data_IF_475996005252
#
_entry.id   IF_475996005252
#
_cell.length_a   1.000
_cell.length_b   1.000
_cell.length_c   1.000
_cell.angle_alpha   90.00
_cell.angle_beta   90.00
_cell.angle_gamma   90.00
#
_symmetry.space_group_name_H-M   'P 1'
#
loop_
_entity.id
_entity.type
_entity.pdbx_description
1 polymer ?
#
# COMPACT_ATOMS: atom_id res chain seq x y z
N UNK A 1 -37.59 -88.09 31.39
CA UNK A 1 -37.08 -88.23 29.72
C UNK A 1 -36.39 -87.24 29.02
N UNK A 2 -35.55 -86.83 29.46
CA UNK A 2 -34.90 -85.37 28.98
C UNK A 2 -33.53 -85.35 29.10
N UNK A 3 -33.13 -86.74 29.08
CA UNK A 3 -31.08 -86.78 28.43
C UNK A 3 -31.15 -87.15 27.44
N UNK A 4 -31.19 -87.43 25.97
CA UNK A 4 -31.50 -88.01 24.97
C UNK A 4 -31.37 -86.82 23.93
N UNK A 5 -32.23 -85.68 24.31
CA UNK A 5 -32.50 -84.25 23.27
C UNK A 5 -30.99 -83.28 23.57
N UNK A 6 -30.55 -83.11 24.99
CA UNK A 6 -28.77 -82.82 24.82
C UNK A 6 -27.69 -83.27 24.40
N UNK A 7 -27.21 -84.54 25.32
CA UNK A 7 -26.35 -85.19 24.22
C UNK A 7 -26.39 -84.80 23.03
N UNK A 8 -27.38 -84.42 21.68
CA UNK A 8 -27.42 -84.54 20.65
C UNK A 8 -26.85 -82.80 20.14
N UNK A 9 -27.49 -81.99 21.00
CA UNK A 9 -27.37 -80.57 20.84
C UNK A 9 -25.68 -80.20 21.37
N UNK A 10 -25.22 -80.87 22.38
CA UNK A 10 -24.36 -80.90 23.25
C UNK A 10 -22.43 -81.38 21.87
N UNK A 11 -23.19 -82.68 21.45
CA UNK A 11 -22.77 -83.07 20.00
C UNK A 11 -22.18 -82.13 18.41
N UNK A 12 -23.53 -81.47 18.32
CA UNK A 12 -23.54 -80.80 17.50
C UNK A 12 -23.09 -79.11 17.57
N UNK A 13 -23.10 -78.33 19.09
CA UNK A 13 -22.32 -77.62 19.89
C UNK A 13 -20.90 -77.82 19.35
N UNK A 14 -20.48 -79.14 20.01
CA UNK A 14 -18.59 -79.44 19.88
C UNK A 14 -18.25 -79.20 18.30
N UNK A 15 -18.64 -79.66 17.16
CA UNK A 15 -18.85 -80.00 16.24
C UNK A 15 -18.53 -78.76 15.36
N UNK A 16 -19.41 -77.76 15.75
CA UNK A 16 -19.41 -76.62 15.00
C UNK A 16 -18.16 -75.69 15.68
N UNK A 17 -17.55 -75.89 17.58
CA UNK A 17 -16.11 -75.67 17.67
C UNK A 17 -15.15 -75.58 17.29
N UNK A 18 -15.15 -77.04 16.93
CA UNK A 18 -14.02 -77.24 15.86
C UNK A 18 -13.79 -76.46 14.29
N UNK A 19 -14.86 -76.40 13.86
CA UNK A 19 -14.72 -75.24 12.82
C UNK A 19 -14.35 -73.73 13.16
N UNK A 20 -14.11 -73.47 14.29
CA UNK A 20 -13.97 -71.86 14.12
C UNK A 20 -12.44 -71.94 14.50
N UNK A 21 -11.19 -73.11 14.93
CA UNK A 21 -10.21 -73.22 15.23
C UNK A 21 -9.47 -72.98 13.75
N UNK A 22 -9.90 -73.26 12.90
CA UNK A 22 -9.33 -73.22 11.48
C UNK A 22 -8.97 -71.54 11.36
N UNK A 23 -7.95 -71.35 11.83
CA UNK A 23 -7.24 -69.80 11.65
C UNK A 23 -6.07 -70.64 10.79
N UNK A 24 -6.00 -70.29 9.65
CA UNK A 24 -5.31 -70.80 8.66
C UNK A 24 -3.92 -69.63 9.43
N UNK A 25 -2.69 -70.18 9.73
CA UNK A 25 -1.58 -69.35 9.91
C UNK A 25 -1.12 -68.73 8.44
N UNK A 26 -1.34 -67.97 8.03
CA UNK A 26 -0.57 -67.08 6.92
C UNK A 26 0.45 -67.85 6.54
N UNK A 27 0.90 -68.72 5.69
CA UNK A 27 2.32 -69.77 5.40
C UNK A 27 2.68 -68.44 4.69
N UNK A 28 3.90 -68.15 5.85
CA UNK A 28 5.22 -67.77 4.94
C UNK A 28 6.00 -68.01 3.80
N UNK A 29 5.40 -68.76 3.21
CA UNK A 29 6.04 -70.12 2.07
C UNK A 29 5.35 -69.12 0.84
N UNK A 30 6.83 -68.33 0.61
CA UNK A 30 6.52 -67.19 -0.51
C UNK A 30 6.81 -66.02 -0.66
N UNK A 31 7.07 -65.39 1.11
CA UNK A 31 7.18 -64.48 1.34
C UNK A 31 8.84 -64.34 1.14
N UNK A 32 9.13 -65.24 1.96
CA UNK A 32 10.50 -65.29 1.59
C UNK A 32 11.71 -65.94 0.64
N UNK A 33 10.82 -66.01 -0.62
CA UNK A 33 11.36 -66.13 -2.37
C UNK A 33 10.99 -64.96 -3.08
N UNK A 34 10.34 -63.71 -2.46
CA UNK A 34 10.51 -62.18 -2.66
C UNK A 34 11.14 -61.37 -1.64
N UNK A 35 12.42 -61.65 -1.54
CA UNK A 35 13.48 -60.82 -0.87
C UNK A 35 13.98 -60.03 -2.05
N UNK A 36 14.24 -60.90 -3.32
CA UNK A 36 15.31 -60.41 -4.08
C UNK A 36 14.17 -59.60 -5.14
N UNK A 37 13.08 -60.05 -5.31
CA UNK A 37 11.87 -59.66 -6.27
C UNK A 37 11.13 -58.14 -5.30
N UNK A 38 11.76 -57.56 -4.48
CA UNK A 38 11.19 -56.16 -3.93
C UNK A 38 10.95 -55.73 -5.16
N UNK A 39 10.27 -54.50 -5.63
CA UNK A 39 9.99 -53.41 -5.70
C UNK A 39 11.49 -52.36 -5.25
N UNK A 40 12.94 -52.77 -6.06
CA UNK A 40 13.31 -51.38 -5.03
C UNK A 40 12.98 -50.29 -5.98
N UNK A 41 12.40 -49.69 -4.30
CA UNK A 41 11.89 -47.88 -4.40
C UNK A 41 13.21 -47.34 -3.95
N UNK A 42 13.84 -46.82 -4.90
CA UNK A 42 14.65 -45.65 -4.95
C UNK A 42 14.25 -44.04 -4.68
N UNK A 43 14.03 -43.95 -3.08
CA UNK A 43 13.81 -42.28 -2.77
C UNK A 43 14.67 -41.70 -3.21
N UNK A 44 14.53 -41.02 -3.98
CA UNK A 44 15.56 -39.83 -4.77
C UNK A 44 14.91 -37.93 -4.31
N UNK A 45 15.67 -37.60 -3.44
CA UNK A 45 15.43 -36.07 -3.00
C UNK A 45 16.30 -35.45 -3.69
N UNK A 46 17.60 -35.51 -3.97
CA UNK A 46 18.65 -34.56 -4.91
C UNK A 46 18.17 -34.19 -6.15
N UNK A 47 16.79 -34.21 -6.59
CA UNK A 47 16.77 -34.11 -8.09
C UNK A 47 17.83 -32.52 -8.19
N UNK A 48 18.29 -32.08 -9.07
CA UNK A 48 19.18 -30.73 -9.11
C UNK A 48 18.28 -30.02 -10.29
N UNK A 49 17.61 -28.94 -9.24
CA UNK A 49 16.59 -28.20 -10.68
C UNK A 49 17.20 -26.66 -10.22
N UNK A 50 17.56 -26.05 -11.52
CA UNK A 50 17.76 -24.78 -11.85
C UNK A 50 16.96 -23.54 -11.32
N UNK A 51 16.60 -22.57 -10.41
CA UNK A 51 15.87 -21.85 -10.19
C UNK A 51 16.78 -20.24 -10.70
N UNK A 52 15.64 -19.86 -11.45
CA UNK A 52 15.86 -18.74 -11.94
C UNK A 52 15.38 -17.48 -11.86
N UNK A 53 15.70 -16.28 -11.82
CA UNK A 53 14.64 -14.64 -11.59
C UNK A 53 14.45 -14.38 -12.26
N UNK A 54 13.64 -13.92 -13.23
CA UNK A 54 13.33 -13.10 -14.00
C UNK A 54 13.07 -11.76 -13.96
N UNK A 55 13.48 -10.63 -14.78
CA UNK A 55 12.76 -9.67 -14.18
C UNK A 55 11.28 -9.43 -14.80
N UNK A 56 10.34 -9.47 -13.91
CA UNK A 56 9.09 -8.82 -14.28
C UNK A 56 8.68 -7.57 -15.20
N UNK A 57 7.77 -7.70 -16.15
CA UNK A 57 7.55 -6.55 -16.44
C UNK A 57 6.78 -5.59 -15.37
N UNK A 58 6.77 -4.13 -16.01
CA UNK A 58 6.19 -2.96 -14.83
C UNK A 58 4.42 -3.15 -15.23
N UNK A 59 4.23 -2.75 -13.58
CA UNK A 59 2.72 -3.14 -13.93
C UNK A 59 2.11 -1.76 -13.98
N UNK A 60 0.78 -1.66 -14.58
CA UNK A 60 0.58 -0.34 -14.71
C UNK A 60 -0.43 0.19 -13.73
N UNK A 61 -0.23 1.24 -12.89
CA UNK A 61 -0.12 2.11 -11.90
C UNK A 61 -1.44 3.20 -11.81
N UNK A 62 -1.39 3.87 -12.89
CA UNK A 62 -2.20 4.68 -13.22
C UNK A 62 -2.44 4.81 -14.81
N UNK A 63 -3.71 5.60 -14.93
CA UNK A 63 -4.46 5.29 -16.67
C UNK A 63 -5.42 4.28 -17.06
N UNK A 64 -5.60 4.12 -18.14
CA UNK A 64 -6.89 3.18 -18.93
C UNK A 64 -6.10 1.74 -18.79
N UNK A 65 -6.33 0.77 -18.63
CA UNK A 65 -6.20 -0.26 -18.56
C UNK A 65 -6.93 -0.65 -20.37
N UNK A 66 -5.40 -1.51 -21.06
CA UNK A 66 -5.92 -1.60 -22.39
C UNK A 66 -6.89 -2.33 -22.52
N UNK A 67 -7.81 -1.43 -23.43
CA UNK A 67 -9.22 -2.63 -23.71
C UNK A 67 -10.33 -2.25 -23.22
N UNK A 68 -10.43 -1.56 -22.01
CA UNK A 68 -11.12 -0.44 -21.51
C UNK A 68 -11.52 0.91 -22.27
N UNK A 69 -12.76 1.15 -22.30
CA UNK A 69 -13.52 2.04 -22.55
C UNK A 69 -13.98 2.64 -21.29
N UNK A 70 -13.83 4.00 -20.87
CA UNK A 70 -14.07 4.60 -19.82
C UNK A 70 -13.95 3.85 -18.33
N UNK A 71 -13.19 2.97 -18.42
CA UNK A 71 -12.53 2.58 -16.95
C UNK A 71 -11.20 3.79 -16.45
N UNK A 72 -11.00 3.96 -15.46
CA UNK A 72 -9.87 4.82 -15.21
C UNK A 72 -9.03 4.19 -13.78
N UNK A 73 -8.25 3.46 -13.74
CA UNK A 73 -7.46 3.06 -12.85
C UNK A 73 -6.32 3.41 -12.13
N UNK A 74 -6.62 3.66 -10.56
CA UNK A 74 -5.36 4.57 -9.94
C UNK A 74 -5.40 3.36 -8.85
N UNK A 75 -4.08 2.94 -7.95
CA UNK A 75 -4.22 2.60 -6.70
C UNK A 75 -5.02 2.84 -5.81
N UNK A 76 -5.74 2.58 -5.33
CA UNK A 76 -6.35 2.59 -3.69
C UNK A 76 -5.42 3.10 -2.39
N UNK A 77 -4.28 2.32 -3.07
CA UNK A 77 -3.54 2.30 -1.80
C UNK A 77 -1.66 2.91 -2.31
N UNK A 78 -1.38 4.14 -2.00
CA UNK A 78 0.31 4.31 -2.52
C UNK A 78 1.38 3.81 -1.52
N UNK A 79 2.43 3.20 -1.57
CA UNK A 79 3.23 2.69 -0.79
C UNK A 79 4.18 4.27 -1.25
N UNK A 80 4.99 3.97 0.18
CA UNK A 80 6.17 5.00 0.47
C UNK A 80 7.65 4.70 1.02
N UNK A 81 8.61 4.21 1.02
CA UNK A 81 9.58 3.95 1.52
C UNK A 81 10.83 2.86 0.78
N UNK A 82 11.73 2.89 1.24
CA UNK A 82 13.19 2.21 0.99
C UNK A 82 13.62 1.02 2.06
N UNK A 83 13.12 -0.26 1.74
CA UNK A 83 13.21 -1.17 2.48
C UNK A 83 14.28 -2.20 2.60
N UNK A 84 14.94 -2.55 3.17
CA UNK A 84 16.46 -3.51 2.51
C UNK A 84 15.44 -4.95 3.78
N UNK A 85 14.76 -6.24 2.88
CA UNK A 85 14.47 -7.33 3.91
C UNK A 85 15.22 -8.32 3.49
N UNK A 86 15.77 -9.03 4.74
CA UNK A 86 17.17 -10.16 4.96
C UNK A 86 16.58 -11.27 3.94
N UNK A 87 15.21 -11.78 3.83
CA UNK A 87 15.00 -12.53 2.77
C UNK A 87 14.75 -11.73 1.32
N UNK A 88 13.72 -10.74 1.68
CA UNK A 88 13.27 -10.50 0.08
C UNK A 88 14.02 -9.70 -0.25
N UNK A 89 14.75 -8.89 -0.55
CA UNK A 89 16.04 -7.93 -0.28
C UNK A 89 15.31 -6.39 -0.52
N UNK A 90 15.73 -5.58 -1.49
CA UNK A 90 15.41 -4.41 -1.24
C UNK A 90 14.17 -3.94 -1.86
N UNK A 91 13.34 -3.19 -1.81
CA UNK A 91 11.82 -2.83 -1.94
C UNK A 91 12.19 -1.33 -2.21
N UNK A 92 11.57 -0.54 -2.81
CA UNK A 92 12.06 1.05 -2.66
C UNK A 92 10.46 1.42 -2.98
N UNK A 93 9.65 2.27 -2.66
CA UNK A 93 8.89 2.72 -3.36
C UNK A 93 8.25 4.40 -3.23
N UNK A 94 8.01 5.47 -3.94
CA UNK A 94 7.80 6.65 -4.11
C UNK A 94 6.35 6.99 -4.78
N UNK A 95 5.89 8.00 -4.64
CA UNK A 95 4.55 8.54 -4.82
C UNK A 95 4.99 10.12 -5.79
N UNK A 96 3.88 9.59 -6.71
CA UNK A 96 3.97 11.46 -7.70
C UNK A 96 2.30 11.69 -7.58
N UNK A 97 1.97 12.61 -7.63
CA UNK A 97 0.83 13.31 -7.15
C UNK A 97 0.69 14.95 -7.62
N UNK A 98 -0.58 15.05 -8.23
CA UNK A 98 -0.97 16.61 -8.34
C UNK A 98 -2.04 16.94 -7.22
N UNK A 99 -1.68 18.13 -6.86
CA UNK A 99 -2.75 18.95 -5.98
C UNK A 99 -4.06 19.41 -7.17
N UNK A 100 -4.78 19.97 -7.47
CA UNK A 100 -6.45 20.85 -7.40
C UNK A 100 -6.90 21.87 -6.63
N UNK A 101 -7.48 22.48 -7.54
CA UNK A 101 -8.54 23.71 -7.15
C UNK A 101 -9.78 22.91 -6.72
N UNK A 102 -10.27 22.77 -5.35
CA UNK A 102 -11.75 22.67 -4.99
C UNK A 102 -12.07 24.30 -5.61
N UNK A 103 -13.47 23.72 -6.25
CA UNK A 103 -14.34 24.45 -7.32
C UNK A 103 -14.92 25.89 -6.54
N UNK A 104 -14.81 25.17 -5.14
CA UNK A 104 -15.18 26.60 -4.15
C UNK A 104 -14.32 27.51 -3.93
N UNK A 105 -13.47 28.08 -4.94
CA UNK A 105 -12.24 28.93 -4.66
C UNK A 105 -12.54 29.94 -3.38
N UNK A 106 -11.96 29.90 -2.45
CA UNK A 106 -11.97 31.18 -1.46
C UNK A 106 -11.28 32.28 -2.87
N UNK A 107 -12.02 33.56 -2.47
CA UNK A 107 -11.61 34.74 -3.32
C UNK A 107 -10.28 35.31 -2.38
N UNK A 108 -9.07 34.74 -2.96
CA UNK A 108 -7.99 35.49 -2.22
C UNK A 108 -7.36 36.91 -2.93
N UNK A 109 -8.53 37.74 -3.63
CA UNK A 109 -8.49 38.97 -4.60
C UNK A 109 -8.74 39.81 -3.36
N UNK A 110 -9.54 39.62 -2.42
CA UNK A 110 -10.19 40.40 -1.28
C UNK A 110 -9.58 41.47 -0.45
N UNK A 111 -8.13 40.46 0.04
CA UNK A 111 -7.19 41.06 1.19
C UNK A 111 -5.62 40.79 0.84
N UNK A 112 -4.90 41.38 1.48
CA UNK A 112 -3.64 41.01 1.28
C UNK A 112 -2.99 39.71 2.41
N UNK A 113 -3.04 38.54 2.09
CA UNK A 113 -2.82 37.54 2.82
C UNK A 113 -1.09 36.93 3.36
N UNK A 114 -1.17 36.46 4.41
CA UNK A 114 0.03 36.31 5.01
C UNK A 114 0.28 34.59 4.98
N UNK A 115 0.83 33.80 4.74
CA UNK A 115 1.24 32.41 5.01
C UNK A 115 1.63 31.95 6.34
N UNK A 116 0.90 31.39 7.33
CA UNK A 116 1.41 31.17 8.42
C UNK A 116 2.18 29.40 8.18
N UNK A 117 1.61 28.75 7.44
CA UNK A 117 2.29 27.63 7.69
C UNK A 117 1.43 26.43 6.15
N UNK A 118 2.04 25.66 5.49
CA UNK A 118 1.81 24.57 4.54
C UNK A 118 2.27 23.19 4.33
N UNK A 119 1.00 22.54 5.10
CA UNK A 119 1.50 21.23 5.34
C UNK A 119 0.57 20.08 4.10
N UNK A 120 1.35 18.71 4.20
CA UNK A 120 1.15 18.02 3.49
C UNK A 120 0.53 16.70 3.96
N UNK A 121 -0.98 16.89 4.03
CA UNK A 121 -1.88 15.65 4.65
C UNK A 121 -1.74 14.41 4.47
N UNK A 122 -1.60 13.15 4.34
CA UNK A 122 -1.03 12.03 3.93
C UNK A 122 -2.23 10.95 4.72
N UNK A 123 -3.54 10.36 4.94
CA UNK A 123 -4.39 9.81 5.35
C UNK A 123 -3.58 8.23 5.01
N UNK A 124 -3.22 7.48 6.37
CA UNK A 124 -2.63 6.06 6.29
C UNK A 124 -3.75 5.32 5.31
N UNK A 125 -3.81 4.36 4.55
CA UNK A 125 -4.58 4.04 3.76
C UNK A 125 -5.86 2.62 4.69
N UNK A 126 -4.99 2.30 6.04
CA UNK A 126 -5.74 1.44 6.99
C UNK A 126 -5.02 0.71 8.18
N UNK A 127 -5.20 0.98 9.07
CA UNK A 127 -4.18 0.22 9.59
C UNK A 127 -3.28 -1.05 10.07
N UNK A 128 -3.83 -1.70 8.55
CA UNK A 128 -2.90 -2.60 7.75
C UNK A 128 -2.52 -2.60 6.63
N UNK A 129 -2.22 -1.04 6.65
CA UNK A 129 -1.69 -0.75 5.00
C UNK A 129 0.18 -0.22 5.11
N UNK A 130 0.44 -0.91 5.89
CA UNK A 130 2.36 -0.91 5.96
C UNK A 130 3.09 -2.45 6.61
N UNK A 131 4.14 -2.43 6.04
CA UNK A 131 5.01 -3.70 6.26
C UNK A 131 6.21 -3.37 6.92
N UNK A 132 6.85 -4.21 8.19
CA UNK A 132 8.30 -3.54 8.65
C UNK A 132 8.12 -2.99 9.95
N UNK A 133 8.93 -2.68 10.66
CA UNK A 133 9.27 -1.63 11.88
C UNK A 133 8.60 -0.29 11.87
N UNK A 134 7.18 -0.21 12.43
CA UNK A 134 6.99 1.00 12.53
C UNK A 134 7.07 1.51 14.27
N UNK A 135 8.08 0.69 15.19
CA UNK A 135 8.53 1.69 16.60
C UNK A 135 9.61 2.35 15.83
N UNK A 136 10.56 2.36 14.73
CA UNK A 136 11.47 3.09 14.25
C UNK A 136 11.18 4.57 13.25
N UNK A 137 11.90 5.43 13.91
CA UNK A 137 11.83 6.08 13.18
C UNK A 137 11.88 6.72 11.34
N UNK A 138 11.21 6.95 10.59
CA UNK A 138 11.37 6.80 9.07
C UNK A 138 11.83 8.68 8.74
N UNK A 139 11.95 9.24 7.91
CA UNK A 139 11.95 10.42 7.37
C UNK A 139 11.85 10.74 5.88
N UNK A 140 10.73 11.60 5.64
CA UNK A 140 10.33 11.41 4.00
C UNK A 140 10.32 12.63 4.10
N UNK A 141 10.73 13.15 2.54
CA UNK A 141 11.09 14.01 1.88
C UNK A 141 9.73 14.53 0.33
N UNK A 142 9.85 15.61 0.61
CA UNK A 142 8.57 15.94 -0.63
C UNK A 142 9.44 16.86 -1.62
N UNK A 143 9.12 16.75 -2.80
CA UNK A 143 10.37 17.57 -4.03
C UNK A 143 9.30 17.95 -4.48
N UNK A 144 9.17 19.20 -5.62
CA UNK A 144 8.50 19.86 -6.69
C UNK A 144 9.21 19.22 -7.93
N UNK A 145 7.80 18.71 -8.43
CA UNK A 145 7.90 18.42 -10.11
C UNK A 145 8.61 19.13 -11.09
N UNK A 146 9.31 18.87 -11.99
CA UNK A 146 9.94 19.71 -12.48
C UNK A 146 9.12 19.51 -14.35
N UNK A 147 8.61 18.73 -14.56
CA UNK A 147 7.31 18.31 -15.21
C UNK A 147 6.11 18.12 -15.23
N UNK A 148 5.25 18.50 -15.81
CA UNK A 148 3.87 18.31 -15.82
C UNK A 148 3.39 16.43 -15.98
N UNK A 149 2.52 16.21 -14.78
CA UNK A 149 2.08 14.88 -15.60
C UNK A 149 0.75 15.44 -15.65
N UNK A 150 0.41 14.47 -16.78
CA UNK A 150 -0.72 13.95 -17.81
C UNK A 150 -1.34 12.76 -17.76
N UNK A 151 -2.94 13.37 -17.11
CA UNK A 151 -4.36 12.44 -16.72
C UNK A 151 -4.58 11.36 -17.90
N UNK A 152 -4.31 12.11 -19.11
CA UNK A 152 -4.30 10.84 -20.21
C UNK A 152 -3.64 9.67 -20.83
N UNK A 153 -2.24 10.05 -19.83
CA UNK A 153 -1.56 9.26 -19.90
C UNK A 153 -1.40 7.36 -19.18
N UNK A 154 -0.97 6.91 -19.58
CA UNK A 154 -0.63 4.96 -18.68
C UNK A 154 0.73 5.18 -17.87
N UNK A 155 0.60 5.15 -16.58
CA UNK A 155 1.94 5.13 -15.99
C UNK A 155 2.36 3.95 -15.18
N UNK A 156 3.45 2.92 -15.35
CA UNK A 156 3.82 2.08 -15.15
C UNK A 156 4.68 2.29 -13.78
N UNK A 157 4.78 1.29 -12.77
CA UNK A 157 5.28 1.02 -11.27
C UNK A 157 6.85 1.82 -11.53
N UNK A 158 7.49 1.60 -12.71
CA UNK A 158 9.07 1.95 -12.61
C UNK A 158 9.03 3.56 -13.97
N UNK A 159 8.27 3.97 -13.97
CA UNK A 159 7.94 5.28 -14.64
C UNK A 159 8.82 6.27 -13.77
N UNK A 160 9.37 7.22 -14.17
CA UNK A 160 10.37 8.27 -12.85
C UNK A 160 9.49 9.68 -14.06
N UNK A 161 10.05 10.72 -13.15
CA UNK A 161 9.71 12.03 -13.64
C UNK A 161 10.98 12.80 -13.08
N UNK A 162 11.26 14.07 -14.04
CA UNK A 162 11.79 15.38 -13.04
C UNK A 162 10.93 15.51 -12.22
N UNK A 163 12.10 16.03 -10.76
CA UNK A 163 12.02 16.96 -9.78
C UNK A 163 13.39 17.62 -9.38
N UNK A 164 12.83 19.08 -9.37
CA UNK A 164 14.06 19.89 -8.16
C UNK A 164 14.75 18.86 -7.33
N UNK A 165 15.80 19.47 -7.25
CA UNK A 165 16.86 18.96 -6.58
C UNK A 165 16.79 19.43 -5.13
N UNK A 166 16.47 20.26 -4.45
CA UNK A 166 16.44 20.54 -3.11
C UNK A 166 14.55 20.54 -2.62
N UNK A 167 14.63 19.58 -1.39
CA UNK A 167 13.49 19.36 -1.06
C UNK A 167 12.52 20.42 -0.18
N UNK A 168 11.20 20.50 -0.74
CA UNK A 168 10.44 21.45 -0.04
C UNK A 168 9.82 20.87 0.97
N UNK A 169 10.06 20.31 1.30
CA UNK A 169 9.52 19.77 3.08
C UNK A 169 10.18 18.50 3.19
N UNK A 170 9.98 17.90 4.71
CA UNK A 170 10.81 16.60 5.24
C UNK A 170 10.20 16.90 6.72
N UNK A 171 9.93 15.53 7.01
CA UNK A 171 9.24 15.15 8.39
C UNK A 171 10.04 13.41 8.82
N UNK A 172 10.71 13.67 9.40
CA UNK A 172 11.18 12.43 10.75
C UNK A 172 9.82 11.98 11.66
N UNK A 173 9.65 11.19 11.35
CA UNK A 173 8.66 10.52 12.89
C UNK A 173 8.55 9.01 12.91
N UNK A 174 7.88 8.33 13.98
CA UNK A 174 7.27 7.08 14.21
C UNK A 174 6.22 6.87 13.45
N UNK A 175 5.79 5.85 12.95
CA UNK A 175 4.91 5.76 12.10
C UNK A 175 3.64 5.01 12.92
N UNK A 176 2.44 5.60 12.40
CA UNK A 176 1.24 5.24 13.58
C UNK A 176 0.36 4.98 12.98
N UNK A 177 0.09 3.81 12.01
CA UNK A 177 -0.95 3.75 10.99
C UNK A 177 -2.39 3.39 12.01
N UNK A 178 -2.40 2.97 13.27
CA UNK A 178 -3.40 2.74 14.06
C UNK A 178 -3.47 3.74 15.02
N UNK A 179 -3.49 4.51 14.97
CA UNK A 179 -3.33 5.49 15.73
C UNK A 179 -3.46 7.16 15.22
N UNK A 180 -5.08 7.02 15.84
CA UNK A 180 -6.23 8.87 15.30
C UNK A 180 -5.39 9.86 15.58
N UNK A 181 -4.37 10.91 15.05
CA UNK A 181 -5.09 12.25 15.64
C UNK A 181 -5.71 13.19 15.03
N UNK A 182 -6.10 14.45 15.94
CA UNK A 182 -6.90 15.59 15.94
C UNK A 182 -6.22 16.20 14.33
N UNK A 183 -6.87 16.15 13.13
CA UNK A 183 -7.08 17.96 12.30
C UNK A 183 -8.02 18.45 12.56
N UNK A 184 -7.47 19.71 12.99
CA UNK A 184 -8.25 21.08 13.33
C UNK A 184 -8.15 21.79 11.80
N UNK A 185 -9.59 22.27 11.37
CA UNK A 185 -9.54 22.79 10.13
C UNK A 185 -10.20 24.43 10.19
N UNK A 186 -10.26 25.02 9.34
CA UNK A 186 -11.26 26.06 9.47
C UNK A 186 -11.60 26.77 7.66
N UNK A 187 -12.68 26.35 7.67
CA UNK A 187 -13.14 26.03 5.90
C UNK A 187 -13.30 27.52 5.62
N UNK A 188 -12.87 28.83 6.32
CA UNK A 188 -13.13 29.88 5.61
C UNK A 188 -13.79 30.97 6.50
N UNK A 189 -14.84 30.13 7.45
CA UNK A 189 -16.00 30.53 7.74
C UNK A 189 -15.89 31.41 9.48
N UNK A 190 -14.03 31.08 9.57
CA UNK A 190 -13.98 31.12 10.81
C UNK A 190 -14.31 30.23 12.11
N UNK A 191 -15.35 29.12 11.97
CA UNK A 191 -15.21 27.84 12.43
C UNK A 191 -14.46 26.92 12.39
N UNK A 192 -14.16 26.31 13.92
CA UNK A 192 -13.33 25.38 13.97
C UNK A 192 -13.92 24.07 13.76
N UNK A 193 -13.27 23.07 12.79
CA UNK A 193 -13.93 21.43 12.48
C UNK A 193 -12.41 20.45 13.01
N UNK A 194 -13.42 19.62 14.06
CA UNK A 194 -12.19 18.94 14.20
C UNK A 194 -12.23 17.36 14.18
N UNK A 195 -11.79 17.14 12.91
CA UNK A 195 -12.00 15.49 12.72
C UNK A 195 -10.66 14.35 13.43
N UNK A 196 -11.36 13.55 13.46
CA UNK A 196 -9.80 12.65 13.86
C UNK A 196 -10.06 10.95 13.22
N UNK A 197 -8.87 11.03 12.60
CA UNK A 197 -8.08 9.88 11.57
C UNK A 197 -6.71 9.72 11.90
N UNK A 198 -6.10 8.79 11.39
CA UNK A 198 -4.91 8.17 11.07
C UNK A 198 -4.02 8.80 9.92
N UNK A 199 -2.96 10.17 10.05
CA UNK A 199 -2.18 10.27 9.03
C UNK A 199 -0.89 10.96 9.86
N UNK A 200 -0.50 11.58 8.47
CA UNK A 200 0.96 11.78 8.38
C UNK A 200 0.57 13.60 8.09
N UNK A 201 1.25 14.53 9.01
CA UNK A 201 1.38 15.69 8.28
C UNK A 201 2.82 16.05 8.06
N UNK A 202 3.22 16.25 6.98
CA UNK A 202 4.44 17.07 6.67
C UNK A 202 4.26 17.97 6.56
N UNK A 203 5.50 19.09 7.13
CA UNK A 203 5.47 21.22 6.86
C UNK A 203 6.23 21.02 5.24
N UNK A 204 5.71 22.27 5.03
CA UNK A 204 6.10 22.36 3.75
C UNK A 204 7.11 23.58 3.99
N UNK A 205 8.22 24.31 3.02
CA UNK A 205 8.38 25.97 2.58
C UNK A 205 7.20 26.41 2.58
N UNK A 206 6.68 27.74 3.36
CA UNK A 206 5.79 28.76 2.79
C UNK A 206 5.81 29.29 1.79
N UNK A 207 7.11 29.20 1.06
CA UNK A 207 7.09 30.06 -0.46
C UNK A 207 5.94 29.05 -1.27
N UNK A 208 5.98 28.30 -1.08
CA UNK A 208 4.72 26.97 -1.99
C UNK A 208 3.25 27.61 -1.51
N UNK A 209 3.11 28.23 -0.50
CA UNK A 209 1.81 28.54 -0.18
C UNK A 209 1.78 29.95 -0.48
N UNK A 210 3.22 31.11 -0.46
CA UNK A 210 2.78 32.37 -1.78
C UNK A 210 2.74 31.90 -2.75
N UNK A 211 3.70 31.35 -3.49
CA UNK A 211 3.50 30.87 -4.81
C UNK A 211 1.50 30.98 -5.21
N UNK A 212 1.05 29.75 -4.17
CA UNK A 212 -0.30 29.37 -4.72
C UNK A 212 -0.99 30.82 -4.57
N UNK A 213 -1.37 31.14 -3.31
CA UNK A 213 -1.96 32.51 -2.45
C UNK A 213 -1.46 33.48 -4.01
N UNK A 214 -0.49 33.88 -4.50
CA UNK A 214 -0.71 34.64 -5.59
C UNK A 214 -1.30 34.72 -6.90
N UNK A 215 -1.99 33.39 -6.95
CA UNK A 215 -2.09 33.25 -8.63
C UNK A 215 -3.80 34.16 -8.27
N UNK A 216 -3.73 34.23 -9.35
CA UNK A 216 -4.98 35.29 -10.14
C UNK A 216 -6.39 34.86 -10.02
N UNK A 217 -7.66 34.83 -9.63
CA UNK A 217 -9.06 34.38 -9.69
C UNK A 217 -9.34 34.15 -11.02
N UNK A 218 -8.79 34.74 -12.42
CA UNK A 218 -9.01 34.39 -13.78
C UNK A 218 -8.58 33.12 -14.18
N UNK A 219 -7.07 32.71 -13.46
CA UNK A 219 -6.67 31.44 -14.04
C UNK A 219 -6.62 29.89 -12.91
N UNK A 220 -7.37 30.25 -11.58
CA UNK A 220 -7.85 29.45 -10.49
C UNK A 220 -9.47 29.04 -11.53
N UNK A 221 -9.89 29.76 -12.17
CA UNK A 221 -11.49 29.19 -12.60
C UNK A 221 -10.66 27.93 -14.10
N UNK A 222 -9.40 28.05 -14.62
CA UNK A 222 -8.88 26.87 -15.40
C UNK A 222 -8.03 25.96 -14.68
N UNK A 223 -8.69 24.98 -14.77
CA UNK A 223 -7.52 23.58 -13.75
C UNK A 223 -6.59 23.44 -15.24
N UNK A 224 -6.67 23.77 -16.03
CA UNK A 224 -5.25 23.46 -16.85
C UNK A 224 -4.14 24.41 -17.06
N UNK A 225 -4.35 25.62 -16.15
CA UNK A 225 -3.13 26.74 -16.09
C UNK A 225 -2.79 26.32 -14.62
N UNK A 226 -3.73 26.16 -13.72
CA UNK A 226 -3.13 25.68 -12.64
C UNK A 226 -2.00 24.85 -12.45
N UNK A 227 -2.36 23.45 -13.30
CA UNK A 227 -1.13 22.60 -13.20
C UNK A 227 -0.08 23.16 -13.68
N UNK A 228 0.32 23.91 -14.68
CA UNK A 228 1.40 25.09 -15.27
C UNK A 228 1.92 25.50 -14.50
N UNK A 229 1.72 25.79 -13.42
CA UNK A 229 1.84 26.96 -12.17
C UNK A 229 2.56 25.83 -10.96
N UNK A 230 1.68 24.80 -10.71
CA UNK A 230 2.52 23.45 -9.74
C UNK A 230 2.07 22.43 -10.39
N UNK A 231 3.40 21.77 -11.11
CA UNK A 231 3.07 20.68 -11.65
C UNK A 231 3.03 19.18 -10.48
N UNK A 232 3.30 19.08 -9.19
CA UNK A 232 2.80 18.66 -8.66
C UNK A 232 4.30 17.93 -7.33
N UNK A 233 3.86 16.84 -7.03
CA UNK A 233 4.68 16.69 -5.76
C UNK A 233 5.03 15.48 -6.06
N UNK A 234 6.79 15.03 -5.49
CA UNK A 234 7.40 13.47 -5.48
C UNK A 234 7.48 13.36 -4.09
N UNK A 235 6.86 12.50 -3.46
CA UNK A 235 7.29 12.02 -1.99
C UNK A 235 8.20 10.81 -1.40
N UNK A 236 9.17 10.53 -0.90
CA UNK A 236 9.71 9.95 -0.52
C UNK A 236 10.51 9.35 0.20
N UNK A 237 11.41 7.96 0.60
CA UNK A 237 12.27 8.32 2.04
C UNK A 237 13.34 8.39 1.15
N UNK A 238 14.00 9.48 2.89
CA UNK A 238 15.34 9.88 2.35
C UNK A 238 16.43 9.06 2.20
N UNK A 239 16.25 8.48 2.88
CA UNK A 239 17.09 6.92 3.36
C UNK A 239 16.59 5.19 3.59
N UNK A 240 17.23 4.81 3.89
CA UNK A 240 16.62 3.40 3.58
C UNK A 240 15.86 2.99 5.55
N UNK A 241 14.72 3.17 5.13
CA UNK A 241 13.87 3.05 6.14
C UNK A 241 13.21 1.35 6.55
N UNK A 242 13.05 1.08 7.64
CA UNK A 242 12.70 0.15 8.57
C UNK A 242 11.14 -0.59 8.56
N UNK A 243 10.19 0.50 7.71
CA UNK A 243 8.88 0.15 7.45
C UNK A 243 8.76 0.61 5.73
N UNK A 244 7.60 0.39 5.11
CA UNK A 244 6.55 0.94 3.82
C UNK A 244 5.71 1.10 4.59
N UNK A 245 4.91 2.32 3.70
CA UNK A 245 4.12 3.10 4.68
C UNK A 245 3.19 3.05 3.64
N UNK A 246 1.55 2.44 3.37
CA UNK A 246 0.80 3.09 2.50
C UNK A 246 -0.33 3.81 3.07
N UNK A 247 -0.76 5.13 2.36
CA UNK A 247 -1.35 5.82 1.88
C UNK A 247 -2.56 5.34 0.93
N UNK A 248 -3.56 6.22 1.74
CA UNK A 248 -5.12 6.64 0.80
C UNK A 248 -5.28 8.38 0.26
N UNK A 249 -4.70 8.69 -1.13
CA UNK A 249 -4.95 9.60 -1.07
C UNK A 249 -5.86 10.34 -1.94
N UNK A 250 -7.18 9.61 -1.55
CA UNK A 250 -8.40 9.72 -2.30
C UNK A 250 -9.43 9.99 -0.96
N UNK A 251 -8.47 10.22 0.35
CA UNK A 251 -9.12 10.33 1.52
C UNK A 251 -9.62 11.92 1.20
N UNK A 252 -11.07 12.01 1.83
CA UNK A 252 -11.33 13.71 1.93
C UNK A 252 -10.20 14.75 2.37
N UNK A 253 -9.43 14.80 3.39
CA UNK A 253 -8.54 15.34 3.83
C UNK A 253 -6.89 14.84 3.66
N UNK A 254 -6.68 14.32 2.23
CA UNK A 254 -5.58 14.24 1.63
C UNK A 254 -5.57 15.31 1.01
N UNK A 255 -4.13 16.18 1.33
CA UNK A 255 -4.20 17.27 0.40
C UNK A 255 -3.03 18.24 1.21
N UNK A 256 -2.90 19.42 0.40
CA UNK A 256 -2.12 20.51 0.66
C UNK A 256 -2.59 21.52 1.11
N UNK A 257 -2.34 21.06 2.45
CA UNK A 257 -3.53 22.43 3.45
C UNK A 257 -2.56 23.63 3.75
N UNK A 258 -3.10 24.86 3.26
CA UNK A 258 -2.29 26.34 3.74
C UNK A 258 -2.82 26.89 4.62
N UNK A 259 -2.37 27.53 5.85
CA UNK A 259 -2.84 28.13 6.85
C UNK A 259 -2.39 29.38 6.92
N UNK A 260 -3.22 30.70 6.29
CA UNK A 260 -3.06 32.03 6.30
C UNK A 260 -4.09 32.71 7.09
N UNK A 261 -3.43 33.89 7.43
CA UNK A 261 -4.41 35.17 8.27
C UNK A 261 -4.64 35.95 7.08
N UNK A 262 -5.74 37.00 7.46
CA UNK A 262 -6.00 38.56 6.57
C UNK A 262 -4.92 39.52 7.13
N UNK A 263 -4.09 40.22 6.72
CA UNK A 263 -3.30 40.94 7.22
C UNK A 263 -4.01 42.50 7.98
N UNK A 264 -4.28 42.38 9.66
CA UNK A 264 -5.04 43.61 10.24
C UNK A 264 -5.97 42.96 10.52
N UNK A 265 -6.24 41.56 10.42
CA UNK A 265 -7.82 41.11 11.10
C UNK A 265 -7.69 40.02 12.20
N UNK A 266 -6.17 40.20 12.75
CA UNK A 266 -5.76 39.04 13.90
C UNK A 266 -6.87 37.96 14.09
N UNK A 267 -6.58 36.85 14.75
CA UNK A 267 -7.60 35.98 14.97
C UNK A 267 -6.98 34.65 14.29
N UNK A 268 -8.10 33.38 14.36
CA UNK A 268 -7.89 32.03 14.27
C UNK A 268 -7.71 31.89 12.09
N UNK A 269 -6.33 31.55 12.25
CA UNK A 269 -5.99 31.64 11.06
C UNK A 269 -6.78 30.55 9.76
N UNK A 270 -7.32 31.14 8.56
CA UNK A 270 -8.05 30.43 7.95
C UNK A 270 -7.31 29.37 7.05
N UNK A 271 -7.91 28.36 6.47
CA UNK A 271 -7.63 27.24 5.94
C UNK A 271 -8.16 26.91 4.88
N UNK A 272 -6.86 26.79 3.79
CA UNK A 272 -7.55 25.91 2.23
C UNK A 272 -6.94 24.62 2.32
N UNK A 273 -7.39 23.67 1.52
CA UNK A 273 -7.17 22.40 1.51
C UNK A 273 -7.20 22.31 -0.37
N UNK A 274 -6.15 22.25 -0.57
CA UNK A 274 -6.28 21.75 -2.64
C UNK A 274 -6.29 20.38 -2.29
N UNK A 275 -7.11 19.49 -3.14
CA UNK A 275 -7.41 18.06 -2.43
C UNK A 275 -6.73 17.57 -3.14
N UNK A 276 -6.41 16.12 -3.42
CA UNK A 276 -6.13 15.18 -4.71
C UNK A 276 -7.41 14.55 -4.52
N UNK A 277 -7.14 14.89 -6.42
CA UNK A 277 -8.88 13.96 -6.96
C UNK A 277 -8.43 12.94 -8.15
N UNK A 278 -9.05 12.20 -7.86
CA UNK A 278 -8.78 11.14 -9.42
C UNK A 278 -10.23 10.98 -9.91
N UNK A 279 -10.43 11.22 -11.29
CA UNK A 279 -9.24 10.95 -11.91
C UNK A 279 -8.89 12.37 -12.72
N UNK A 280 -9.11 13.38 -12.11
CA UNK A 280 -9.15 14.65 -12.85
C UNK A 280 -7.30 15.35 -12.77
N UNK A 281 -6.55 14.49 -11.19
CA UNK A 281 -5.30 14.83 -11.12
C UNK A 281 -4.54 13.09 -11.33
N UNK A 282 -3.50 13.19 -11.34
CA UNK A 282 -2.27 11.77 -11.65
C UNK A 282 -1.85 12.41 -10.17
N UNK A 283 -2.36 10.30 -9.09
CA UNK A 283 -1.15 10.34 -8.29
C UNK A 283 -1.11 8.70 -8.33
N UNK A 284 0.10 7.69 -8.29
CA UNK A 284 0.47 7.19 -8.14
C UNK A 284 1.74 6.75 -7.13
N UNK A 285 2.43 5.56 -7.33
CA UNK A 285 3.64 4.87 -6.87
C UNK A 285 4.05 4.03 -7.23
N UNK A 286 5.65 4.27 -7.66
CA UNK A 286 6.66 3.17 -8.18
C UNK A 286 6.79 2.72 -7.24
N UNK A 287 7.16 1.81 -7.73
CA UNK A 287 7.94 0.57 -7.08
C UNK A 287 8.66 -0.24 -7.67
N UNK A 288 10.14 -0.25 -6.94
CA UNK A 288 11.31 -1.29 -7.75
C UNK A 288 11.41 -2.02 -6.33
N UNK A 289 11.79 -3.58 -7.23
CA UNK A 289 12.05 -4.37 -6.15
C UNK A 289 13.29 -5.17 -7.02
N UNK A 290 14.52 -5.37 -5.56
CA UNK A 290 15.34 -6.01 -5.91
C UNK A 290 15.69 -7.25 -4.75
N UNK A 291 15.37 -8.13 -5.60
CA UNK A 291 15.67 -9.41 -5.08
C UNK A 291 16.85 -10.13 -4.50
N UNK A 292 17.00 -10.20 -3.15
CA UNK A 292 18.43 -11.12 -2.51
C UNK A 292 18.30 -12.51 -3.23
N UNK A 293 19.23 -12.70 -4.06
CA UNK A 293 19.34 -14.44 -3.92
C UNK A 293 21.08 -14.27 -3.99
N UNK A 294 20.99 -15.17 -2.51
CA UNK A 294 21.99 -16.11 -2.39
C UNK A 294 20.93 -17.46 -2.30
N UNK A 295 21.30 -18.71 -3.34
CA UNK A 295 20.79 -19.64 -3.37
C UNK A 295 22.11 -20.70 -3.83
#
# INVERSE_FOLDING_TARGET
MLSKKYVFCIGWWYSLLILLISCNEPSTIGLDLIEDDQIQLTFRDDIPFEMNTVIGDSLLVYGSPPGSINSFFSLPVLFCGNMIDPIFGKSQASIYTEVTLDFASPNFRVAPFEVRAVELILPYSSEAAFYGDTSQAITLEVFQLAERLSNDANYYSNQNFVFHSAPIGSLTFFPKPNVADSLVTNNGNGILDTTAFNFVKIPLNNAIGDLLLSIDSATYSNDSTFIDIFNGLHIRASSETPSMLGFNLQANNAGLLISYDTIGTGGTPLQYLYPFVAPTNGFFCTLSHRAHGTF
#
